data_IF_816805452724
#
_entry.id   IF_816805452724
#
_cell.length_a   1.000
_cell.length_b   1.000
_cell.length_c   1.000
_cell.angle_alpha   90.00
_cell.angle_beta   90.00
_cell.angle_gamma   90.00
#
_symmetry.space_group_name_H-M   'P 1'
#
loop_
_entity.id
_entity.type
_entity.pdbx_description
1 polymer ?
#
# COMPACT_ATOMS: atom_id res chain seq x y z
N UNK A 1 -1.20 15.44 -8.06
CA UNK A 1 -0.99 16.54 -7.20
C UNK A 1 0.47 17.10 -7.95
N UNK A 2 0.77 17.71 -8.32
CA UNK A 2 1.80 18.54 -9.38
C UNK A 2 2.74 19.22 -8.33
N UNK A 3 3.89 18.79 -8.49
CA UNK A 3 5.04 19.05 -7.27
C UNK A 3 5.99 19.87 -8.25
N UNK A 4 6.10 21.05 -7.85
CA UNK A 4 7.22 22.11 -8.95
C UNK A 4 8.43 22.17 -8.52
N UNK A 5 8.87 21.47 -8.59
CA UNK A 5 10.79 21.55 -8.48
C UNK A 5 11.83 22.70 -8.79
N UNK A 6 12.20 23.53 -8.05
CA UNK A 6 12.57 24.60 -8.39
C UNK A 6 14.34 24.95 -9.20
N UNK A 7 14.68 23.69 -9.99
CA UNK A 7 15.53 23.68 -10.49
C UNK A 7 15.61 22.45 -11.85
N UNK A 8 14.69 22.35 -12.53
CA UNK A 8 14.11 21.96 -13.36
C UNK A 8 12.90 21.99 -14.38
N UNK A 9 12.97 23.04 -15.44
CA UNK A 9 11.59 22.94 -16.02
C UNK A 9 11.14 22.63 -17.01
N UNK A 10 11.41 20.87 -16.01
CA UNK A 10 10.34 19.54 -16.77
C UNK A 10 9.46 19.77 -15.87
N UNK A 11 8.51 20.19 -16.32
CA UNK A 11 6.71 19.72 -15.94
C UNK A 11 6.82 17.79 -16.26
N UNK A 12 6.26 17.32 -15.01
CA UNK A 12 5.87 16.32 -14.87
C UNK A 12 4.04 15.54 -14.89
N UNK A 13 3.87 15.13 -14.85
CA UNK A 13 2.51 14.15 -14.25
C UNK A 13 2.34 13.21 -13.81
N UNK A 14 2.09 12.86 -12.58
CA UNK A 14 1.64 11.67 -11.80
C UNK A 14 0.33 11.73 -11.85
N UNK A 15 -0.52 10.37 -12.55
CA UNK A 15 -2.24 10.51 -11.99
C UNK A 15 -2.42 9.05 -11.78
N UNK A 16 -3.28 8.75 -10.60
CA UNK A 16 -3.76 7.22 -10.36
C UNK A 16 -4.45 7.10 -11.44
N UNK A 17 -4.78 5.30 -11.38
CA UNK A 17 -5.68 5.14 -12.42
C UNK A 17 -6.12 4.08 -11.37
N UNK A 18 -7.52 4.27 -11.20
CA UNK A 18 -8.35 3.21 -10.13
C UNK A 18 -8.55 2.25 -10.32
N UNK A 19 -9.28 1.23 -9.94
CA UNK A 19 -9.49 -0.22 -10.00
C UNK A 19 -8.41 -1.03 -10.12
N UNK A 20 -7.11 -0.88 -10.33
CA UNK A 20 -6.21 -1.64 -10.47
C UNK A 20 -5.28 -2.31 -9.52
N UNK A 21 -6.14 -1.66 -8.51
CA UNK A 21 -5.42 -2.27 -6.66
C UNK A 21 -5.92 -3.47 -6.42
N UNK A 22 -5.53 -4.39 -5.54
CA UNK A 22 -6.05 -5.80 -4.88
C UNK A 22 -5.78 -5.45 -3.84
N UNK A 23 -6.34 -6.40 -2.22
CA UNK A 23 -6.45 -6.60 -1.35
C UNK A 23 -5.01 -7.20 -1.45
N UNK A 24 -3.95 -7.04 -0.46
CA UNK A 24 -3.01 -8.59 0.08
C UNK A 24 -3.61 -9.34 0.99
N UNK A 25 -3.23 -10.57 0.34
CA UNK A 25 -4.09 -11.88 0.82
C UNK A 25 -2.66 -11.96 2.00
N UNK A 26 -3.38 -13.35 3.06
CA UNK A 26 -2.55 -13.97 4.08
C UNK A 26 -1.66 -14.62 2.94
N UNK A 27 -2.12 -15.62 1.96
CA UNK A 27 -2.01 -16.52 1.35
C UNK A 27 -0.55 -16.05 -0.13
N UNK A 28 -0.45 -14.53 -0.41
CA UNK A 28 0.41 -13.91 -0.88
C UNK A 28 1.76 -13.24 0.04
N UNK A 29 1.08 -12.83 1.25
CA UNK A 29 1.84 -12.68 1.92
C UNK A 29 2.85 -13.56 2.73
N UNK A 30 2.56 -14.70 3.00
CA UNK A 30 3.14 -16.11 3.24
C UNK A 30 3.92 -16.46 2.20
N UNK A 31 3.59 -16.31 0.71
CA UNK A 31 3.81 -16.65 0.06
C UNK A 31 5.28 -15.53 -0.46
N UNK A 32 5.58 -14.34 0.39
CA UNK A 32 6.25 -13.47 0.14
C UNK A 32 5.91 -12.15 -1.45
N UNK A 33 5.11 -12.72 -1.98
CA UNK A 33 4.56 -11.93 -3.07
C UNK A 33 4.17 -10.49 -2.83
N UNK A 34 4.54 -9.74 -3.51
CA UNK A 34 3.64 -8.06 -3.67
C UNK A 34 2.23 -8.14 -4.65
N UNK A 35 1.30 -7.88 -3.89
CA UNK A 35 0.05 -7.48 -4.28
C UNK A 35 0.02 -6.19 -5.21
N UNK A 36 -0.70 -5.71 -6.06
CA UNK A 36 -0.70 -4.65 -6.69
C UNK A 36 -1.49 -3.65 -6.02
N UNK A 37 -0.89 -2.76 -5.83
CA UNK A 37 -1.74 -1.67 -4.70
C UNK A 37 -2.18 -0.45 -5.56
N UNK A 38 -1.64 -0.06 -6.49
CA UNK A 38 -1.99 1.18 -7.18
C UNK A 38 -1.08 1.29 -9.02
N UNK A 39 -1.89 1.96 -9.50
CA UNK A 39 -1.05 1.67 -10.77
C UNK A 39 -1.19 3.17 -11.11
N UNK A 40 0.21 3.98 -11.61
CA UNK A 40 0.22 5.40 -12.04
C UNK A 40 0.42 5.65 -13.23
N UNK A 41 -0.23 6.32 -14.19
CA UNK A 41 0.71 6.65 -15.41
C UNK A 41 1.58 8.39 -15.16
N UNK A 42 2.95 7.35 -15.18
CA UNK A 42 4.04 8.81 -15.05
C UNK A 42 4.62 9.40 -16.27
N UNK A 43 4.34 10.71 -16.30
CA UNK A 43 5.52 11.55 -17.68
C UNK A 43 6.22 12.37 -16.63
N UNK A 44 7.31 12.31 -17.13
CA UNK A 44 8.77 13.16 -16.94
C UNK A 44 9.24 12.77 -15.25
N UNK A 45 7.81 11.59 -14.50
CA UNK A 45 8.70 11.63 -12.91
C UNK A 45 8.35 9.90 -13.39
N UNK A 46 9.37 9.19 -12.05
CA UNK A 46 9.36 7.92 -11.59
C UNK A 46 9.01 7.91 -10.31
N UNK A 47 7.90 7.19 -9.65
CA UNK A 47 7.92 6.76 -8.64
C UNK A 47 9.31 5.69 -8.27
N UNK A 48 9.95 5.90 -6.86
CA UNK A 48 11.01 5.27 -6.36
C UNK A 48 10.77 4.70 -4.77
N UNK A 49 9.90 5.28 -4.46
CA UNK A 49 9.47 4.63 -2.73
C UNK A 49 8.14 5.08 -2.23
N UNK A 50 7.49 4.22 -1.42
CA UNK A 50 6.37 4.49 -1.01
C UNK A 50 6.85 4.60 0.56
N UNK A 51 5.71 5.52 0.89
CA UNK A 51 5.96 5.63 2.45
C UNK A 51 3.97 5.04 2.71
N UNK A 52 3.96 4.25 3.54
CA UNK A 52 2.74 3.94 4.37
C UNK A 52 2.50 4.85 5.22
N UNK A 53 1.03 4.85 5.22
CA UNK A 53 0.29 6.26 6.12
C UNK A 53 -0.60 5.11 6.75
N UNK A 54 -2.06 6.23 7.26
CA UNK A 54 -3.33 6.01 7.46
C UNK A 54 -4.08 5.58 6.64
N UNK A 55 -5.68 4.94 6.90
CA UNK A 55 -6.61 4.81 6.40
C UNK A 55 -6.78 3.56 5.51
N UNK A 56 -5.98 2.44 5.98
CA UNK A 56 -6.19 0.98 5.82
C UNK A 56 -7.09 0.48 6.34
N UNK A 57 -7.58 -0.76 5.54
CA UNK A 57 -8.66 -1.42 5.76
C UNK A 57 -8.12 -2.71 6.41
N UNK A 58 -8.55 -3.70 6.93
CA UNK A 58 -7.75 -5.25 7.22
C UNK A 58 -8.90 -5.75 7.53
N UNK A 59 -9.43 -7.06 7.16
CA UNK A 59 -9.96 -8.15 7.83
C UNK A 59 -9.06 -9.36 8.27
N UNK A 60 -9.60 -9.74 9.03
CA UNK A 60 -9.06 -10.93 10.19
C UNK A 60 -9.78 -12.21 9.15
N UNK A 61 -8.67 -13.35 9.67
CA UNK A 61 -9.44 -14.49 9.03
C UNK A 61 -10.66 -15.05 8.91
N UNK A 62 -11.31 -14.50 10.29
CA UNK A 62 -12.63 -14.58 10.69
C UNK A 62 -13.59 -13.92 10.35
N UNK A 63 -12.67 -12.98 9.41
CA UNK A 63 -13.88 -11.63 8.67
C UNK A 63 -13.88 -10.11 10.12
N UNK A 64 -13.21 -10.55 10.86
CA UNK A 64 -13.60 -9.51 11.72
C UNK A 64 -12.35 -7.78 10.84
N UNK A 65 -13.43 -6.81 11.13
CA UNK A 65 -12.69 -5.82 10.55
C UNK A 65 -11.91 -4.44 10.94
N UNK A 66 -10.98 -4.03 10.97
CA UNK A 66 -10.53 -3.42 11.31
C UNK A 66 -10.33 -1.83 10.29
N UNK A 67 -10.67 -0.82 10.31
CA UNK A 67 -11.38 0.43 9.61
C UNK A 67 -10.09 1.75 10.04
N UNK A 68 -9.77 2.12 9.37
CA UNK A 68 -8.40 3.30 9.59
C UNK A 68 -7.06 2.56 10.11
N UNK A 69 -6.70 1.57 9.85
CA UNK A 69 -5.45 1.67 10.44
C UNK A 69 -4.31 2.48 9.79
N UNK A 70 -3.32 3.01 10.79
CA UNK A 70 -2.14 3.16 10.48
C UNK A 70 -1.04 2.82 10.45
N UNK A 71 -0.15 2.29 9.20
CA UNK A 71 1.02 1.38 8.61
C UNK A 71 2.25 2.63 8.68
N UNK A 72 2.08 4.19 9.25
CA UNK A 72 3.09 5.07 8.95
C UNK A 72 4.15 4.68 10.11
N UNK A 73 4.14 3.66 11.19
CA UNK A 73 4.76 3.28 12.15
C UNK A 73 5.85 1.98 11.35
N UNK A 74 5.36 0.80 10.24
CA UNK A 74 5.69 0.04 9.55
C UNK A 74 5.30 -1.14 10.76
N UNK A 75 4.35 -1.20 10.76
CA UNK A 75 3.52 -2.27 11.94
C UNK A 75 2.36 -2.14 12.55
N UNK A 76 1.47 -2.92 12.68
CA UNK A 76 0.22 -2.81 12.98
C UNK A 76 -0.25 -3.92 14.08
N UNK A 77 -0.34 -3.92 15.32
CA UNK A 77 -0.64 -5.33 16.34
C UNK A 77 -2.54 -4.73 17.00
N UNK A 78 -2.85 -5.59 16.95
CA UNK A 78 -4.11 -5.67 17.44
C UNK A 78 -4.89 -7.24 18.20
N UNK A 79 -6.08 -7.74 18.85
CA UNK A 79 -6.59 -8.77 18.83
C UNK A 79 -7.97 -8.57 18.55
N UNK A 80 -8.12 -9.89 17.79
CA UNK A 80 -9.46 -10.45 17.04
C UNK A 80 -10.32 -11.28 18.27
N UNK A 81 -11.41 -10.59 19.17
CA UNK A 81 -12.12 -10.75 19.75
C UNK A 81 -12.87 -12.54 19.39
N UNK A 82 -13.28 -12.35 18.15
CA UNK A 82 -13.97 -13.69 17.18
C UNK A 82 -13.32 -14.46 17.46
N UNK A 83 -11.95 -14.68 16.44
CA UNK A 83 -11.08 -15.46 16.32
C UNK A 83 -10.28 -15.92 17.75
N UNK A 84 -10.37 -15.46 19.15
CA UNK A 84 -9.55 -14.78 19.97
C UNK A 84 -7.47 -15.47 20.00
N UNK A 85 -7.59 -14.91 18.76
CA UNK A 85 -6.32 -14.67 18.21
C UNK A 85 -5.58 -13.35 18.25
N UNK A 86 -4.29 -12.95 18.50
CA UNK A 86 -3.49 -11.86 17.83
C UNK A 86 -3.49 -11.66 16.78
N UNK A 87 -3.65 -10.43 15.68
CA UNK A 87 -3.66 -10.18 13.95
C UNK A 87 -2.46 -9.07 14.55
N UNK A 88 -1.26 -9.40 13.51
CA UNK A 88 -0.09 -8.57 13.21
C UNK A 88 0.26 -8.50 11.51
N UNK A 89 0.39 -7.18 11.39
CA UNK A 89 0.68 -6.74 10.25
C UNK A 89 2.19 -6.42 10.44
N UNK A 90 3.66 -6.74 9.89
CA UNK A 90 5.12 -6.04 10.44
C UNK A 90 5.40 -6.54 8.99
N UNK A 91 7.09 -5.82 8.80
CA UNK A 91 8.09 -6.22 7.73
C UNK A 91 7.26 -5.32 6.28
N UNK A 92 6.47 -4.64 6.11
CA UNK A 92 5.90 -3.73 5.09
C UNK A 92 7.19 -3.84 4.22
N UNK A 93 6.89 -4.26 3.08
CA UNK A 93 7.73 -3.42 1.72
C UNK A 93 6.91 -3.27 0.68
N UNK A 94 7.22 -2.28 -0.37
CA UNK A 94 6.88 -1.61 -1.32
C UNK A 94 8.14 -1.70 -2.47
N UNK A 95 7.30 -1.88 -3.40
CA UNK A 95 8.25 -1.97 -4.95
C UNK A 95 7.21 -1.49 -6.07
N UNK A 96 8.02 -0.83 -6.97
CA UNK A 96 7.30 -0.07 -8.37
C UNK A 96 7.86 -1.20 -9.53
N UNK A 97 7.06 -1.42 -10.33
CA UNK A 97 6.89 -2.37 -11.66
C UNK A 97 6.45 -1.72 -12.76
N UNK A 98 7.39 -2.03 -14.08
CA UNK A 98 6.91 -1.23 -14.63
C UNK A 98 6.09 -2.02 -16.02
N UNK A 99 5.05 -1.52 -15.94
CA UNK A 99 3.62 -2.48 -16.58
C UNK A 99 3.87 -2.09 -17.89
N UNK A 100 4.09 -2.88 -19.00
CA UNK A 100 3.48 -2.85 -20.36
C UNK A 100 2.38 -3.56 -20.77
#
# INVERSE_FOLDING_TARGET
MVPKWKLCSRDGTVTVIPGRGKPLTQEESEAENYAPLMLFECRGYEPIDYVFGGGWKVESLEGTKFEGVDLSGGDFADYDEEGEYDVKISNLRSTFDVVK
#
